data_IF_339171381212
#
_entry.id   IF_339171381212
#
_cell.length_a   1.000
_cell.length_b   1.000
_cell.length_c   1.000
_cell.angle_alpha   90.00
_cell.angle_beta   90.00
_cell.angle_gamma   90.00
#
_symmetry.space_group_name_H-M   'P 1'
#
loop_
_entity.id
_entity.type
_entity.pdbx_description
1 polymer ?
#
# COMPACT_ATOMS: atom_id res chain seq x y z
N UNK A 1 -5.87 -1.33 -5.74
CA UNK A 1 -6.06 -0.21 -6.55
C UNK A 1 -4.24 1.03 -6.12
N UNK A 2 -3.94 0.87 -4.90
CA UNK A 2 -2.78 1.45 -4.52
C UNK A 2 -1.71 1.28 -5.73
N UNK A 3 -1.28 0.14 -5.17
CA UNK A 3 -0.39 -0.72 -5.69
C UNK A 3 -0.38 -0.31 -7.33
N UNK A 4 -1.04 -0.42 -8.00
CA UNK A 4 -0.94 -0.05 -9.37
C UNK A 4 -0.76 1.44 -10.09
N UNK A 5 -1.69 1.86 -9.23
CA UNK A 5 -1.33 3.64 -9.26
C UNK A 5 0.27 3.99 -8.55
N UNK A 6 0.64 3.03 -7.18
CA UNK A 6 2.41 3.56 -7.22
C UNK A 6 3.47 3.16 -8.51
N UNK A 7 2.67 1.87 -9.29
CA UNK A 7 3.60 1.35 -10.14
C UNK A 7 3.22 2.39 -11.47
N UNK A 8 2.47 2.42 -11.95
CA UNK A 8 2.12 3.22 -13.16
C UNK A 8 2.12 4.85 -13.14
N UNK A 9 1.29 5.27 -12.25
CA UNK A 9 1.25 6.89 -12.07
C UNK A 9 2.74 7.27 -11.29
N UNK A 10 3.32 6.97 -10.08
CA UNK A 10 4.48 7.48 -9.87
C UNK A 10 5.79 6.63 -9.94
N UNK A 11 5.69 6.02 -11.34
CA UNK A 11 6.56 5.31 -11.45
C UNK A 11 7.59 4.14 -10.30
N UNK A 12 6.67 3.77 -9.60
CA UNK A 12 8.18 3.02 -8.31
C UNK A 12 8.44 1.88 -8.75
N UNK A 13 9.54 1.33 -8.20
CA UNK A 13 9.78 0.22 -8.40
C UNK A 13 8.38 -1.02 -7.59
N UNK A 14 8.21 -2.11 -8.17
CA UNK A 14 7.34 -2.83 -7.95
C UNK A 14 7.45 -3.38 -6.26
N UNK A 15 8.68 -3.38 -6.22
CA UNK A 15 9.19 -3.83 -4.45
C UNK A 15 8.35 -2.76 -3.34
N UNK A 16 8.83 -1.33 -3.91
CA UNK A 16 7.98 -0.20 -3.19
C UNK A 16 6.70 0.52 -3.17
N UNK A 17 6.58 -0.26 -4.38
CA UNK A 17 4.94 0.25 -4.33
C UNK A 17 4.12 -1.20 -3.82
N UNK A 18 4.31 -2.06 -3.46
CA UNK A 18 3.37 -3.56 -2.68
C UNK A 18 4.46 -2.97 -0.96
N UNK A 19 5.59 -2.58 -0.52
CA UNK A 19 5.49 -1.91 0.69
C UNK A 19 4.75 -0.35 1.74
N UNK A 20 4.55 0.11 0.32
CA UNK A 20 4.28 1.32 0.74
C UNK A 20 3.08 1.66 1.56
N UNK A 21 3.02 2.30 2.06
CA UNK A 21 1.80 2.30 3.48
C UNK A 21 0.47 2.70 3.01
N UNK A 22 -0.75 2.25 3.14
CA UNK A 22 -1.98 1.81 2.66
C UNK A 22 -3.07 3.08 3.30
N UNK A 23 -4.20 3.00 2.45
CA UNK A 23 -5.44 3.83 2.96
C UNK A 23 -6.32 2.98 2.78
N UNK A 24 -7.88 3.49 3.18
CA UNK A 24 -9.08 2.66 2.55
C UNK A 24 -9.98 3.52 3.27
N UNK A 25 -11.45 3.97 2.60
CA UNK A 25 -12.65 4.02 2.73
C UNK A 25 -13.56 3.30 1.68
N UNK A 26 -14.49 3.46 2.28
CA UNK A 26 -15.69 2.06 1.37
C UNK A 26 -17.01 3.09 2.00
N UNK A 27 -17.05 3.93 1.85
CA UNK A 27 -18.30 4.57 2.20
C UNK A 27 -18.54 4.58 3.78
N UNK A 28 -19.02 3.33 3.89
CA UNK A 28 -20.26 3.04 5.02
C UNK A 28 -18.83 2.03 5.86
N UNK A 29 -19.00 1.73 7.32
CA UNK A 29 -18.68 3.13 7.57
C UNK A 29 -18.34 4.01 6.93
N UNK A 30 -18.50 5.69 7.65
CA UNK A 30 -17.77 6.86 7.53
C UNK A 30 -16.29 7.30 8.16
N UNK A 31 -15.40 5.71 7.79
CA UNK A 31 -14.13 6.79 8.52
C UNK A 31 -12.88 6.08 7.48
N UNK A 32 -12.20 7.18 7.62
CA UNK A 32 -11.02 6.42 6.47
C UNK A 32 -9.76 5.79 7.52
N UNK A 33 -9.34 4.49 7.38
CA UNK A 33 -8.50 3.61 7.69
C UNK A 33 -6.94 3.51 7.12
N UNK A 34 -6.20 4.09 8.04
CA UNK A 34 -4.96 4.53 7.81
C UNK A 34 -3.93 3.20 8.39
N UNK A 35 -3.03 3.13 7.59
CA UNK A 35 -1.89 1.89 8.21
C UNK A 35 -0.97 3.13 9.04
N UNK A 36 -0.22 2.29 10.32
CA UNK A 36 0.35 2.99 11.29
C UNK A 36 1.36 3.51 10.75
N UNK A 37 2.31 3.17 9.32
CA UNK A 37 3.46 4.03 8.95
C UNK A 37 2.92 5.36 8.26
N UNK A 38 1.78 5.40 8.01
CA UNK A 38 1.55 6.89 7.42
C UNK A 38 2.20 7.77 8.39
N UNK A 39 2.47 9.21 8.20
CA UNK A 39 3.28 10.14 8.99
C UNK A 39 1.91 10.96 9.74
N UNK A 40 2.76 11.07 11.20
CA UNK A 40 1.31 11.55 11.81
C UNK A 40 0.78 13.23 11.48
N UNK A 41 1.17 13.53 10.80
CA UNK A 41 1.16 15.13 10.27
C UNK A 41 0.59 15.03 9.23
N UNK A 42 0.47 13.86 7.98
CA UNK A 42 -0.87 13.23 7.58
C UNK A 42 -1.79 12.76 7.68
N UNK A 43 -1.77 12.23 8.74
CA UNK A 43 -2.83 11.75 9.26
C UNK A 43 -3.62 13.29 9.94
N UNK A 44 -3.47 13.77 10.73
CA UNK A 44 -3.66 15.34 10.89
C UNK A 44 -4.36 15.95 10.34
N UNK A 45 -3.27 16.19 8.85
CA UNK A 45 -3.82 16.85 7.66
C UNK A 45 -5.02 16.26 7.34
N UNK A 46 -5.46 15.28 7.17
CA UNK A 46 -6.75 14.46 6.59
C UNK A 46 -7.60 14.62 7.86
N UNK A 47 -7.24 14.72 9.37
CA UNK A 47 -8.76 15.33 10.42
C UNK A 47 -8.99 16.64 10.11
N UNK A 48 -8.19 17.30 9.54
CA UNK A 48 -7.98 19.02 9.27
C UNK A 48 -9.18 19.10 8.40
N UNK A 49 -9.37 18.20 7.32
CA UNK A 49 -10.21 18.22 6.02
C UNK A 49 -11.46 17.16 6.20
N UNK A 50 -11.82 17.11 7.49
CA UNK A 50 -13.00 16.62 8.18
C UNK A 50 -13.17 14.72 8.07
N UNK A 51 -12.03 14.14 7.76
CA UNK A 51 -12.20 12.49 7.67
C UNK A 51 -12.25 12.50 9.03
N UNK A 52 -12.44 11.15 9.76
CA UNK A 52 -12.68 10.30 10.30
C UNK A 52 -11.56 8.91 10.64
N UNK A 53 -10.29 9.61 11.09
CA UNK A 53 -9.34 8.99 10.68
C UNK A 53 -9.41 7.58 11.64
N UNK A 54 -8.68 6.83 11.29
CA UNK A 54 -8.69 5.38 12.50
C UNK A 54 -6.99 4.38 11.86
N UNK A 55 -6.40 4.20 12.54
CA UNK A 55 -5.16 3.91 12.48
C UNK A 55 -5.55 2.06 12.28
N UNK A 56 -4.60 1.20 11.75
CA UNK A 56 -4.81 -0.08 11.19
C UNK A 56 -3.31 -0.25 10.90
N UNK A 57 -3.10 -1.75 12.18
CA UNK A 57 -1.46 -1.93 11.89
C UNK A 57 -1.44 -2.63 10.43
N UNK A 58 -2.43 -2.86 9.71
CA UNK A 58 -2.08 -3.20 8.32
C UNK A 58 -3.53 -3.53 7.33
N UNK A 59 -3.33 -3.05 5.82
CA UNK A 59 -4.50 -2.94 4.86
C UNK A 59 -4.26 -3.71 4.06
N UNK A 60 -4.69 -5.20 3.53
CA UNK A 60 -4.50 -6.34 3.17
C UNK A 60 -2.62 -6.56 2.70
N UNK A 61 -3.13 -7.69 1.73
CA UNK A 61 -1.49 -8.33 1.36
C UNK A 61 -1.58 -8.19 -0.03
N UNK A 62 -0.61 -7.93 -0.93
CA UNK A 62 -0.04 -7.66 -2.08
C UNK A 62 0.68 -8.49 -2.61
N UNK A 63 0.52 -9.66 -3.45
CA UNK A 63 2.05 -10.19 -4.07
C UNK A 63 1.29 -9.72 -5.29
N UNK A 64 3.09 -9.14 -6.08
CA UNK A 64 2.60 -8.86 -7.68
C UNK A 64 4.22 -8.88 -8.36
N UNK A 65 3.49 -8.79 -9.96
CA UNK A 65 5.08 -8.86 -10.76
C UNK A 65 4.58 -8.11 -11.50
N UNK A 66 5.94 -7.25 -12.02
CA UNK A 66 5.92 -6.07 -13.18
C UNK A 66 6.71 -7.20 -14.36
N UNK A 67 6.64 -6.56 -15.46
CA UNK A 67 7.19 -7.27 -16.62
C UNK A 67 7.08 -6.02 -17.95
N UNK A 68 8.47 -5.76 -18.33
CA UNK A 68 8.75 -4.97 -18.94
C UNK A 68 10.10 -5.07 -19.92
N UNK A 69 10.73 -3.79 -20.81
CA UNK A 69 11.58 -3.87 -21.60
C UNK A 69 12.87 -5.08 -21.10
N UNK A 70 13.07 -4.20 -19.46
CA UNK A 70 14.15 -4.86 -18.23
C UNK A 70 13.82 -6.06 -17.78
N UNK A 71 13.18 -7.05 -17.88
CA UNK A 71 12.42 -7.80 -18.04
C UNK A 71 11.57 -7.94 -16.47
N UNK A 72 11.76 -8.59 -16.14
CA UNK A 72 10.90 -9.22 -14.75
C UNK A 72 11.06 -9.13 -13.36
N UNK A 73 10.48 -8.26 -12.83
CA UNK A 73 10.16 -8.10 -11.59
C UNK A 73 8.95 -8.86 -9.99
N UNK A 74 9.39 -9.13 -9.27
CA UNK A 74 8.48 -9.76 -7.97
C UNK A 74 8.83 -8.92 -6.95
N UNK A 75 7.73 -9.01 -6.21
CA UNK A 75 7.31 -8.26 -4.94
C UNK A 75 6.29 -9.23 -4.04
N UNK A 76 6.72 -9.23 -2.85
CA UNK A 76 5.65 -10.49 -1.87
C UNK A 76 5.52 -8.83 -0.76
N UNK A 77 4.54 -8.77 0.09
CA UNK A 77 4.28 -7.78 1.04
C UNK A 77 4.72 -8.67 1.85
N UNK A 78 5.15 -7.43 2.99
CA UNK A 78 5.74 -7.99 3.87
C UNK A 78 5.64 -7.91 5.20
N UNK A 79 3.91 -7.65 4.91
CA UNK A 79 2.52 -7.48 6.06
C UNK A 79 2.05 -9.18 6.14
N UNK A 80 2.51 -9.98 5.21
CA UNK A 80 2.56 -11.84 5.29
C UNK A 80 3.58 -12.44 5.61
N UNK A 81 4.36 -12.85 7.30
CA UNK A 81 5.12 -13.41 7.70
C UNK A 81 6.13 -14.53 6.31
N UNK A 82 5.20 -15.40 6.11
CA UNK A 82 5.29 -16.33 4.61
C UNK A 82 5.55 -15.59 3.69
N UNK A 83 6.74 -15.91 2.68
CA UNK A 83 7.51 -14.79 1.78
C UNK A 83 7.38 -16.18 0.72
N UNK A 84 6.55 -16.34 -0.30
CA UNK A 84 7.16 -16.92 -1.70
C UNK A 84 8.23 -16.46 -2.15
N UNK A 85 9.08 -17.26 -2.26
CA UNK A 85 10.44 -17.27 -2.70
C UNK A 85 10.25 -17.69 -4.59
N UNK A 86 10.95 -16.88 -5.60
CA UNK A 86 10.70 -17.72 -6.69
C UNK A 86 11.68 -18.90 -6.39
N UNK A 87 11.72 -19.96 -7.01
CA UNK A 87 12.54 -21.01 -7.13
C UNK A 87 13.45 -20.26 -8.43
N UNK A 88 14.79 -20.84 -8.17
CA UNK A 88 15.40 -20.36 -9.89
C UNK A 88 15.45 -21.78 -10.55
#
# INVERSE_FOLDING_TARGET
>A
LQTILNVLDYQMPVKKAVEAPRIHHQWIPDHLNVEDAIPAETKRSLERRGHVVRDRSSLGVVQAITAGSEGVSGAADPRKEERARSER
#
